data_IF_236796470161
#
_entry.id   IF_236796470161
#
_cell.length_a   1.000
_cell.length_b   1.000
_cell.length_c   1.000
_cell.angle_alpha   90.00
_cell.angle_beta   90.00
_cell.angle_gamma   90.00
#
_symmetry.space_group_name_H-M   'P 1'
#
loop_
_entity.id
_entity.type
_entity.pdbx_description
1 polymer ?
#
# COMPACT_ATOMS: atom_id res chain seq x y z
N UNK A 1 -0.40 5.77 11.50
CA UNK A 1 -1.82 5.42 11.83
C UNK A 1 -2.01 5.10 10.21
N UNK A 2 -3.06 4.03 10.08
CA UNK A 2 -3.51 3.75 8.87
C UNK A 2 -4.51 4.45 8.70
N UNK A 3 -5.19 5.40 9.37
CA UNK A 3 -6.12 6.26 9.00
C UNK A 3 -6.67 7.07 9.53
N UNK A 4 -7.09 8.17 9.84
CA UNK A 4 -7.62 9.16 10.96
C UNK A 4 -8.75 8.93 11.13
N UNK A 5 -9.30 9.28 12.39
CA UNK A 5 -10.32 8.93 13.58
C UNK A 5 -11.46 9.04 12.52
N UNK A 6 -12.16 10.15 12.02
CA UNK A 6 -13.07 9.95 10.94
C UNK A 6 -13.29 8.96 10.21
N UNK A 7 -11.86 9.02 9.63
CA UNK A 7 -11.95 7.92 8.29
C UNK A 7 -12.29 6.05 9.23
N UNK A 8 -12.04 6.12 10.22
CA UNK A 8 -11.42 5.16 11.01
C UNK A 8 -13.77 4.68 11.28
N UNK A 9 -14.09 5.67 11.43
CA UNK A 9 -15.75 5.67 11.61
C UNK A 9 -16.67 5.45 10.86
N UNK A 10 -16.06 6.15 9.23
CA UNK A 10 -16.85 5.53 7.94
C UNK A 10 -16.44 4.26 7.63
N UNK A 11 -15.14 3.92 7.51
CA UNK A 11 -15.00 2.36 7.79
C UNK A 11 -15.26 1.55 8.41
N UNK A 12 -15.81 1.79 9.49
CA UNK A 12 -16.37 1.13 10.48
C UNK A 12 -17.70 0.90 9.81
N UNK A 13 -18.54 1.55 9.86
CA UNK A 13 -19.87 1.61 8.64
C UNK A 13 -20.04 0.71 7.39
N UNK A 14 -19.08 1.23 6.66
CA UNK A 14 -18.97 0.66 5.72
C UNK A 14 -18.88 -0.99 5.92
N UNK A 15 -17.67 -2.10 6.90
CA UNK A 15 -17.35 -3.02 7.27
C UNK A 15 -18.79 -4.02 8.05
N UNK A 16 -19.07 -2.60 8.65
CA UNK A 16 -20.96 -3.66 8.73
C UNK A 16 -21.83 -3.43 8.09
N UNK A 17 -21.97 -2.59 7.15
CA UNK A 17 -22.60 -2.36 5.96
C UNK A 17 -22.48 -3.61 5.04
N UNK A 18 -21.51 -3.74 4.63
CA UNK A 18 -20.62 -4.85 3.77
C UNK A 18 -21.15 -6.06 4.17
N UNK A 19 -20.34 -6.28 5.46
CA UNK A 19 -20.99 -8.09 5.88
C UNK A 19 -21.93 -8.38 5.77
N UNK A 20 -23.16 -6.95 6.20
CA UNK A 20 -24.84 -7.36 6.56
C UNK A 20 -25.30 -7.90 5.01
N UNK A 21 -24.59 -6.89 3.86
CA UNK A 21 -24.90 -7.08 2.83
C UNK A 21 -24.73 -8.53 1.84
N UNK A 22 -23.27 -8.82 2.15
CA UNK A 22 -22.76 -10.48 2.00
C UNK A 22 -23.15 -12.00 2.37
N UNK A 23 -23.94 -11.28 3.37
CA UNK A 23 -24.63 -12.57 4.58
C UNK A 23 -25.89 -12.62 4.10
N UNK A 24 -26.57 -11.90 4.04
CA UNK A 24 -28.19 -11.10 3.52
C UNK A 24 -28.16 -12.06 1.73
N UNK A 25 -27.02 -11.95 1.13
CA UNK A 25 -26.77 -12.37 -0.23
C UNK A 25 -26.82 -13.76 -0.29
N UNK A 26 -26.37 -14.30 1.13
CA UNK A 26 -26.27 -15.82 1.02
C UNK A 26 -27.23 -16.20 1.79
N UNK A 27 -28.21 -15.81 2.49
CA UNK A 27 -29.90 -16.03 2.82
C UNK A 27 -29.19 -16.54 4.31
N UNK A 28 -28.56 -16.28 5.16
CA UNK A 28 -28.11 -16.24 6.07
C UNK A 28 -29.17 -15.04 7.25
N UNK A 29 -29.51 -15.59 7.93
CA UNK A 29 -30.93 -15.19 9.29
C UNK A 29 -29.51 -13.85 10.07
N UNK A 30 -30.01 -13.07 10.30
CA UNK A 30 -29.14 -12.18 10.89
C UNK A 30 -29.27 -11.83 12.39
N UNK A 31 -30.49 -12.56 12.90
CA UNK A 31 -30.89 -11.76 14.01
C UNK A 31 -30.04 -12.66 15.25
N UNK A 32 -29.26 -13.57 15.23
CA UNK A 32 -28.16 -13.56 16.15
C UNK A 32 -26.87 -13.05 15.86
N UNK A 33 -26.33 -12.02 15.16
CA UNK A 33 -25.33 -11.42 14.34
C UNK A 33 -25.23 -10.18 15.39
N UNK A 34 -24.18 -10.21 16.15
CA UNK A 34 -23.84 -8.78 16.92
C UNK A 34 -22.78 -8.30 16.17
N UNK A 35 -22.66 -7.01 16.32
CA UNK A 35 -21.91 -6.25 15.81
C UNK A 35 -21.10 -5.60 16.83
N UNK A 36 -20.14 -5.32 17.61
CA UNK A 36 -19.52 -4.85 18.86
C UNK A 36 -18.36 -3.90 17.97
N UNK A 37 -17.53 -2.27 18.44
CA UNK A 37 -16.79 -1.80 17.85
C UNK A 37 -15.54 -2.07 19.04
N UNK A 38 -14.35 -2.07 18.74
CA UNK A 38 -13.42 -2.41 19.85
C UNK A 38 -13.55 -1.16 21.14
N UNK A 39 -13.50 0.27 20.03
CA UNK A 39 -13.30 1.57 21.34
C UNK A 39 -14.91 1.78 22.03
N UNK A 40 -16.25 0.48 22.02
CA UNK A 40 -16.68 0.12 23.12
C UNK A 40 -16.47 -0.17 24.23
N UNK A 41 -15.57 -0.34 24.55
CA UNK A 41 -15.52 -1.26 25.21
C UNK A 41 -13.64 -1.55 26.07
N UNK A 42 -12.72 -0.95 24.93
CA UNK A 42 -11.32 -1.60 24.92
C UNK A 42 -10.33 -0.94 25.86
N UNK A 43 -11.26 0.98 25.69
CA UNK A 43 -10.83 1.77 26.48
C UNK A 43 -11.51 2.21 27.88
N UNK A 44 -12.00 0.62 28.69
CA UNK A 44 -13.46 0.50 29.90
C UNK A 44 -12.05 0.41 30.90
N UNK A 45 -11.94 1.08 32.05
CA UNK A 45 -11.11 0.59 33.09
C UNK A 45 -10.65 -0.86 33.48
N UNK A 46 -11.83 -1.40 33.31
CA UNK A 46 -11.50 -2.94 33.61
C UNK A 46 -10.49 -3.15 32.59
N UNK A 47 -10.83 -2.73 31.46
CA UNK A 47 -10.12 -3.63 30.33
C UNK A 47 -8.66 -3.43 30.10
N UNK A 48 -8.51 -1.86 30.71
CA UNK A 48 -7.34 -1.01 30.74
C UNK A 48 -6.50 -2.12 31.90
N UNK A 49 -6.94 -2.46 32.54
CA UNK A 49 -6.44 -2.58 33.92
C UNK A 49 -6.14 -3.87 33.88
N UNK A 50 -6.81 -5.10 32.48
CA UNK A 50 -6.11 -6.28 32.26
C UNK A 50 -5.62 -6.59 31.36
N UNK A 51 -4.94 -5.21 30.75
CA UNK A 51 -4.23 -5.13 29.52
C UNK A 51 -2.96 -4.70 30.45
N UNK A 52 -2.84 -3.97 31.61
CA UNK A 52 -1.63 -4.17 32.45
C UNK A 52 -1.08 -5.48 33.21
N UNK A 53 -2.73 -6.16 33.70
CA UNK A 53 -1.81 -7.16 34.20
C UNK A 53 -1.42 -8.37 33.32
N UNK A 54 -2.26 -8.48 31.88
CA UNK A 54 -1.06 -8.97 30.87
C UNK A 54 -0.40 -9.06 30.46
N UNK A 55 0.14 -7.58 30.90
CA UNK A 55 1.56 -7.35 30.05
C UNK A 55 2.71 -7.34 31.41
N UNK A 56 2.47 -7.49 32.33
CA UNK A 56 3.31 -7.77 33.72
C UNK A 56 3.28 -9.54 33.60
N UNK A 57 2.91 -10.07 32.82
CA UNK A 57 3.32 -11.73 33.07
C UNK A 57 3.58 -12.08 31.59
N UNK A 58 3.49 -11.41 30.54
CA UNK A 58 3.75 -11.92 29.36
C UNK A 58 5.15 -11.42 28.88
N UNK A 59 6.11 -11.97 27.86
CA UNK A 59 7.49 -11.59 27.69
C UNK A 59 7.47 -10.57 26.66
N UNK A 60 8.32 -9.66 26.09
CA UNK A 60 8.71 -9.39 25.25
C UNK A 60 8.69 -10.23 23.67
N UNK A 61 9.23 -11.26 24.10
CA UNK A 61 9.80 -12.18 23.35
C UNK A 61 8.44 -13.07 22.37
N UNK A 62 7.71 -13.49 23.60
CA UNK A 62 6.26 -14.32 23.07
C UNK A 62 5.55 -13.10 22.50
N UNK A 63 5.25 -11.93 22.69
CA UNK A 63 4.51 -11.51 22.17
C UNK A 63 4.68 -11.16 20.91
N UNK A 64 6.27 -10.42 20.61
CA UNK A 64 6.47 -10.64 19.63
C UNK A 64 6.40 -11.76 18.43
N UNK A 65 6.60 -12.79 18.92
CA UNK A 65 6.46 -14.53 18.30
C UNK A 65 4.81 -14.54 18.06
N UNK A 66 4.11 -13.95 18.95
CA UNK A 66 2.66 -13.95 18.85
C UNK A 66 2.15 -13.25 17.68
N UNK A 67 2.32 -12.22 17.09
CA UNK A 67 2.43 -11.56 16.39
C UNK A 67 2.88 -11.73 15.05
N UNK A 68 3.96 -12.34 15.21
CA UNK A 68 4.74 -12.52 13.70
C UNK A 68 3.91 -11.99 12.33
N UNK A 69 3.03 -12.87 12.00
CA UNK A 69 2.44 -12.95 11.11
C UNK A 69 1.45 -12.63 10.65
N UNK A 70 0.97 -11.75 11.80
CA UNK A 70 -0.37 -10.87 11.46
C UNK A 70 0.14 -9.13 11.65
N UNK A 71 0.99 -8.80 12.49
CA UNK A 71 2.00 -7.82 12.87
C UNK A 71 2.74 -7.04 11.68
N UNK A 72 2.67 -5.91 10.76
CA UNK A 72 3.48 -5.99 9.88
C UNK A 72 4.48 -5.33 10.67
N UNK A 73 5.27 -6.20 9.90
CA UNK A 73 6.89 -6.19 9.88
C UNK A 73 7.34 -4.88 9.58
N UNK A 74 8.26 -4.09 10.13
CA UNK A 74 9.07 -2.63 9.75
C UNK A 74 10.13 -3.27 10.85
N UNK A 75 11.26 -2.26 9.76
CA UNK A 75 12.43 -2.41 10.63
C UNK A 75 12.73 -1.31 11.91
N UNK A 76 11.68 -0.88 12.53
CA UNK A 76 11.62 -0.16 13.40
C UNK A 76 10.22 -0.41 14.10
N UNK A 77 9.76 -1.64 14.52
CA UNK A 77 8.90 -2.13 15.60
C UNK A 77 8.44 -1.12 16.78
N UNK A 78 7.04 -1.36 16.91
CA UNK A 78 5.84 -0.12 17.29
C UNK A 78 5.61 -0.71 18.46
N UNK A 79 5.80 -0.15 19.95
CA UNK A 79 5.53 -1.05 20.84
C UNK A 79 3.89 -1.38 20.69
N UNK A 80 3.25 -0.79 19.87
CA UNK A 80 1.47 -0.97 19.52
C UNK A 80 1.77 -2.67 18.87
N UNK A 81 2.72 -2.94 18.18
CA UNK A 81 2.81 -4.46 17.90
C UNK A 81 2.70 -5.68 18.77
N UNK A 82 3.39 -4.99 19.64
CA UNK A 82 3.47 -6.04 21.19
C UNK A 82 2.22 -5.98 21.98
N UNK A 83 1.42 -5.37 22.03
CA UNK A 83 0.01 -4.85 22.86
C UNK A 83 -0.72 -5.50 21.60
N UNK A 84 -0.91 -5.79 20.45
CA UNK A 84 -1.93 -6.20 19.88
C UNK A 84 -2.35 -7.68 20.64
N UNK A 85 -1.38 -8.39 19.72
CA UNK A 85 -1.82 -10.11 20.87
C UNK A 85 -3.03 -10.18 21.92
N UNK A 86 -1.92 -9.22 22.76
CA UNK A 86 -2.56 -9.45 24.44
C UNK A 86 -4.16 -8.36 23.93
N UNK A 87 -4.30 -7.83 23.53
CA UNK A 87 -5.52 -7.04 23.41
C UNK A 87 -6.75 -8.04 22.26
N UNK A 88 -6.12 -8.93 21.68
CA UNK A 88 -7.11 -9.84 21.06
C UNK A 88 -7.03 -11.24 21.82
N UNK A 89 -6.33 -11.10 22.30
CA UNK A 89 -6.92 -12.19 23.78
C UNK A 89 -7.66 -11.82 24.75
N UNK A 90 -7.53 -10.90 24.84
CA UNK A 90 -8.58 -10.31 25.99
C UNK A 90 -9.85 -9.89 25.05
N UNK A 91 -9.90 -10.08 24.05
CA UNK A 91 -11.34 -9.85 23.62
C UNK A 91 -12.24 -10.85 24.27
N UNK A 92 -11.57 -12.19 23.93
CA UNK A 92 -12.45 -13.34 23.67
C UNK A 92 -13.40 -13.36 25.27
N UNK A 93 -12.81 -12.63 26.39
CA UNK A 93 -13.48 -12.73 27.62
C UNK A 93 -14.21 -11.38 28.12
N UNK A 94 -14.12 -10.57 27.52
CA UNK A 94 -14.91 -9.50 27.27
C UNK A 94 -16.04 -9.21 26.28
N UNK A 95 -15.82 -10.03 25.32
CA UNK A 95 -16.93 -10.36 24.53
C UNK A 95 -17.93 -11.23 24.46
N UNK A 96 -17.33 -12.25 26.12
CA UNK A 96 -18.21 -13.26 26.43
C UNK A 96 -18.54 -14.88 25.40
N UNK A 97 -17.22 -15.19 25.07
CA UNK A 97 -17.31 -15.70 23.90
C UNK A 97 -16.74 -17.39 24.35
N UNK A 98 -17.14 -18.46 24.16
CA UNK A 98 -16.55 -19.66 23.75
C UNK A 98 -15.87 -20.27 23.21
N UNK A 99 -15.46 -19.42 22.01
CA UNK A 99 -14.52 -19.66 20.62
C UNK A 99 -14.50 -18.20 20.20
N UNK A 100 -13.54 -18.22 19.29
CA UNK A 100 -12.79 -17.85 18.12
C UNK A 100 -12.51 -18.24 17.02
N UNK A 101 -12.86 -17.56 15.55
CA UNK A 101 -12.71 -18.10 14.76
C UNK A 101 -11.30 -16.86 13.81
N UNK A 102 -10.94 -17.57 12.71
CA UNK A 102 -9.79 -16.31 12.19
C UNK A 102 -9.25 -17.65 11.06
N UNK A 103 -8.14 -16.92 10.35
CA UNK A 103 -7.39 -17.83 9.88
C UNK A 103 -6.13 -18.45 10.22
N UNK A 104 -5.85 -19.32 9.76
CA UNK A 104 -4.34 -20.13 10.25
C UNK A 104 -3.46 -19.16 10.29
N UNK A 105 -3.20 -17.97 10.00
CA UNK A 105 -2.60 -16.80 10.10
C UNK A 105 -2.38 -16.31 11.66
N UNK A 106 -3.84 -16.74 12.23
CA UNK A 106 -3.85 -16.43 13.40
C UNK A 106 -3.39 -17.16 14.59
N UNK A 107 -3.06 -18.58 14.28
CA UNK A 107 -2.83 -19.58 15.28
C UNK A 107 -1.70 -19.09 16.54
N UNK A 108 -0.52 -18.34 16.12
CA UNK A 108 0.34 -17.92 16.86
C UNK A 108 -0.30 -17.27 18.43
N UNK A 109 -1.55 -15.96 17.72
CA UNK A 109 -1.95 -15.49 18.38
C UNK A 109 -3.52 -16.34 19.43
N UNK A 110 -3.78 -17.22 18.85
CA UNK A 110 -4.63 -18.43 19.64
C UNK A 110 -3.50 -18.96 20.98
N UNK A 111 -2.89 -19.57 20.41
CA UNK A 111 -1.56 -20.30 21.30
C UNK A 111 -1.78 -19.73 22.34
N UNK A 112 -1.31 -18.04 22.26
CA UNK A 112 -0.75 -17.25 23.06
C UNK A 112 -2.60 -17.20 24.07
N UNK A 113 -3.38 -16.51 23.30
CA UNK A 113 -4.51 -16.73 24.49
C UNK A 113 -4.77 -17.91 25.48
N UNK A 114 -4.59 -18.96 24.64
CA UNK A 114 -4.65 -20.30 25.62
C UNK A 114 -3.61 -20.43 26.70
N UNK A 115 -2.69 -19.79 26.74
CA UNK A 115 -1.53 -19.74 27.62
C UNK A 115 -1.95 -18.71 28.61
N UNK A 116 -2.02 -17.50 28.40
CA UNK A 116 -2.19 -16.28 28.94
C UNK A 116 -3.46 -15.74 29.67
N UNK A 117 -4.69 -16.25 29.20
CA UNK A 117 -6.14 -15.94 30.00
C UNK A 117 -6.05 -17.22 31.21
N UNK A 118 -5.55 -17.87 31.02
CA UNK A 118 -5.64 -18.88 32.64
C UNK A 118 -4.87 -18.18 33.44
N UNK A 119 -3.56 -17.13 33.24
CA UNK A 119 -2.58 -16.53 34.14
C UNK A 119 -3.78 -15.41 34.95
N UNK A 120 -4.57 -15.00 34.02
CA UNK A 120 -5.34 -13.54 34.77
C UNK A 120 -6.51 -14.44 35.61
N UNK A 121 -6.93 -15.76 35.48
CA UNK A 121 -7.97 -16.06 35.81
C UNK A 121 -9.44 -16.41 34.94
N UNK A 122 -8.76 -16.27 33.82
CA UNK A 122 -9.80 -16.30 32.98
C UNK A 122 -9.84 -17.82 32.27
N UNK A 123 -11.24 -17.94 31.29
CA UNK A 123 -10.63 -20.01 30.72
C UNK A 123 -10.33 -19.46 29.72
N UNK A 124 -9.89 -20.91 29.14
CA UNK A 124 -9.32 -20.82 27.29
C UNK A 124 -10.85 -20.60 26.77
N UNK A 125 -10.32 -20.70 25.46
CA UNK A 125 -11.50 -20.30 24.19
C UNK A 125 -11.09 -21.67 23.16
N UNK A 126 -12.17 -22.11 22.80
CA UNK A 126 -11.64 -23.18 21.64
C UNK A 126 -11.24 -21.51 20.44
N UNK A 127 -10.58 -22.75 19.76
CA UNK A 127 -9.56 -21.86 17.91
C UNK A 127 -10.43 -22.43 17.21
N UNK A 128 -11.32 -21.99 16.29
CA UNK A 128 -11.52 -22.39 14.81
C UNK A 128 -10.64 -22.01 13.89
N UNK A 129 -9.87 -22.31 13.06
CA UNK A 129 -9.14 -21.93 11.82
C UNK A 129 -9.25 -22.37 10.44
N UNK A 130 -9.13 -21.18 9.36
CA UNK A 130 -9.74 -21.46 7.85
C UNK A 130 -8.12 -21.33 7.93
N UNK A 131 -8.28 -22.57 5.91
CA UNK A 131 -7.59 -22.48 5.18
C UNK A 131 -7.08 -21.15 5.39
N UNK A 132 -5.97 -20.90 4.38
CA UNK A 132 -5.76 -19.64 3.48
C UNK A 132 -5.85 -19.48 2.15
N UNK A 133 -6.77 -19.05 1.59
CA UNK A 133 -7.45 -18.81 0.25
C UNK A 133 -6.46 -18.42 -0.42
N UNK A 134 -5.42 -18.55 -1.27
CA UNK A 134 -4.77 -18.35 -2.61
C UNK A 134 -5.65 -17.07 -2.60
N UNK A 135 -4.68 -15.50 -3.26
CA UNK A 135 -5.13 -14.59 -3.97
C UNK A 135 -5.17 -15.33 -5.83
N UNK A 136 -6.51 -14.08 -6.67
CA UNK A 136 -6.03 -14.41 -7.90
C UNK A 136 -5.06 -15.05 -8.33
N UNK A 137 -3.79 -13.97 -8.04
CA UNK A 137 -2.94 -14.08 -8.19
C UNK A 137 -1.45 -15.20 -8.01
N UNK A 138 -2.12 -16.07 -7.20
CA UNK A 138 -1.21 -17.18 -6.69
C UNK A 138 -0.36 -17.06 -5.59
N UNK A 139 -0.67 -16.03 -5.03
CA UNK A 139 -0.03 -15.48 -3.50
C UNK A 139 -1.01 -15.16 -2.77
N UNK A 140 -0.63 -14.30 -1.60
CA UNK A 140 -1.44 -14.00 -0.38
C UNK A 140 -2.15 -12.71 -1.24
N UNK A 141 -3.47 -12.70 -0.90
CA UNK A 141 -4.20 -11.44 -1.17
C UNK A 141 -3.92 -10.17 -0.01
N UNK A 142 -3.66 -9.25 -1.45
CA UNK A 142 -2.92 -7.93 -1.05
C UNK A 142 -4.18 -6.57 -1.09
N UNK A 143 -4.27 -5.87 0.07
CA UNK A 143 -5.20 -4.85 -0.27
C UNK A 143 -4.54 -3.94 -1.08
N UNK A 144 -3.15 -4.08 -0.82
CA UNK A 144 -2.18 -2.63 -2.19
C UNK A 144 -2.52 -3.03 -3.42
N UNK A 145 -2.46 -3.99 -4.00
CA UNK A 145 -2.33 -4.62 -4.99
C UNK A 145 -3.47 -4.73 -5.75
N UNK A 146 -4.15 -3.85 -6.20
CA UNK A 146 -5.46 -3.67 -7.20
C UNK A 146 -5.76 -4.86 -7.68
N UNK A 147 -5.51 -6.13 -8.55
CA UNK A 147 -5.27 -6.99 -9.32
C UNK A 147 -5.43 -8.33 -8.89
N UNK A 148 -4.99 -8.24 -7.22
CA UNK A 148 -4.42 -9.33 -6.61
C UNK A 148 -5.52 -10.02 -6.07
N UNK A 149 -7.18 -8.95 -6.27
CA UNK A 149 -8.42 -8.93 -5.30
C UNK A 149 -9.54 -8.81 -5.89
N UNK A 150 -10.74 -9.33 -6.00
CA UNK A 150 -12.13 -8.97 -6.47
C UNK A 150 -12.74 -7.98 -5.44
N UNK A 151 -13.17 -7.03 -5.59
CA UNK A 151 -13.80 -6.01 -4.60
C UNK A 151 -15.46 -6.72 -4.69
N UNK A 152 -16.06 -5.91 -3.44
CA UNK A 152 -17.60 -6.25 -3.44
C UNK A 152 -18.22 -5.74 -4.68
N UNK A 153 -17.56 -4.70 -4.85
CA UNK A 153 -18.22 -3.64 -5.78
C UNK A 153 -17.66 -3.65 -7.04
N UNK A 154 -16.91 -4.22 -7.39
CA UNK A 154 -16.48 -4.52 -8.77
C UNK A 154 -17.52 -4.67 -9.91
N UNK A 155 -17.60 -4.14 -10.81
CA UNK A 155 -18.71 -4.45 -11.57
C UNK A 155 -18.22 -5.68 -12.76
N UNK A 156 -19.10 -6.43 -13.49
CA UNK A 156 -18.51 -7.66 -14.27
C UNK A 156 -17.86 -7.67 -14.88
N UNK A 157 -17.45 -6.33 -15.92
CA UNK A 157 -16.35 -5.99 -16.35
C UNK A 157 -15.07 -6.36 -15.64
N UNK A 158 -14.82 -5.16 -14.79
CA UNK A 158 -13.66 -5.73 -14.01
C UNK A 158 -13.16 -7.31 -13.26
N UNK A 159 -14.44 -7.73 -12.90
CA UNK A 159 -14.22 -9.02 -12.49
C UNK A 159 -13.86 -10.58 -13.33
N UNK A 160 -14.19 -10.11 -14.79
CA UNK A 160 -13.52 -10.50 -15.82
C UNK A 160 -12.30 -10.31 -15.92
N UNK A 161 -11.88 -9.19 -15.99
CA UNK A 161 -10.85 -8.93 -16.30
C UNK A 161 -9.38 -9.20 -15.31
N UNK A 162 -9.78 -9.26 -13.88
CA UNK A 162 -8.89 -9.80 -12.85
C UNK A 162 -9.04 -11.23 -13.27
N UNK A 163 -10.24 -11.97 -13.09
CA UNK A 163 -10.17 -13.81 -13.32
C UNK A 163 -9.12 -13.68 -15.22
N UNK A 164 -9.23 -13.16 -15.63
CA UNK A 164 -8.31 -12.97 -16.81
C UNK A 164 -7.08 -13.55 -16.85
N UNK A 165 -6.70 -12.48 -15.86
CA UNK A 165 -5.37 -12.50 -15.16
C UNK A 165 -4.88 -13.28 -14.24
N UNK A 166 -5.86 -13.76 -13.41
CA UNK A 166 -5.41 -15.05 -12.75
C UNK A 166 -4.91 -16.27 -12.84
N UNK A 167 -3.71 -16.51 -11.94
CA UNK A 167 -3.01 -17.62 -12.16
C UNK A 167 -4.48 -19.04 -12.37
N UNK A 168 -3.38 -19.56 -13.22
CA UNK A 168 -4.99 -20.92 -13.40
C UNK A 168 -4.09 -22.22 -14.52
N UNK A 169 -3.05 -22.37 -14.04
CA UNK A 169 -2.02 -23.22 -14.83
C UNK A 169 -2.73 -24.63 -15.48
N UNK A 170 -2.99 -24.94 -16.84
CA UNK A 170 -3.34 -26.25 -17.09
C UNK A 170 -3.34 -27.71 -16.16
N UNK A 171 -3.88 -28.19 -15.20
CA UNK A 171 -3.61 -29.36 -14.45
C UNK A 171 -3.14 -29.12 -13.02
N UNK A 172 -3.08 -28.16 -12.93
CA UNK A 172 -2.49 -27.45 -11.52
C UNK A 172 -3.61 -26.90 -10.30
N UNK A 173 -3.50 -28.49 -9.24
CA UNK A 173 -4.65 -28.31 -8.65
C UNK A 173 -3.93 -27.43 -7.14
N UNK A 174 -2.35 -27.29 -7.11
CA UNK A 174 -1.95 -26.77 -6.24
C UNK A 174 -1.55 -24.85 -6.47
N UNK A 175 -1.49 -24.25 -5.29
CA UNK A 175 -1.20 -22.93 -5.22
C UNK A 175 -2.41 -21.87 -6.89
N UNK A 176 -3.68 -22.91 -6.91
CA UNK A 176 -4.64 -22.20 -7.77
C UNK A 176 -5.78 -21.89 -7.42
N UNK A 177 -5.64 -20.33 -7.26
CA UNK A 177 -6.90 -19.69 -6.55
C UNK A 177 -7.88 -19.39 -6.91
N UNK A 178 -8.28 -19.96 -8.71
CA UNK A 178 -9.86 -19.91 -8.92
C UNK A 178 -10.35 -21.72 -8.25
N UNK A 179 -9.41 -22.41 -7.97
CA UNK A 179 -9.94 -23.39 -7.81
C UNK A 179 -10.34 -23.53 -6.53
N UNK A 180 -9.19 -23.20 -5.74
CA UNK A 180 -9.51 -22.48 -4.45
C UNK A 180 -10.22 -21.31 -4.09
N UNK A 181 -10.73 -20.69 -4.40
CA UNK A 181 -12.28 -19.78 -4.87
C UNK A 181 -13.29 -21.03 -4.05
N UNK A 182 -13.62 -21.27 -5.40
CA UNK A 182 -14.56 -22.68 -6.04
C UNK A 182 -14.84 -23.70 -5.10
N UNK A 183 -13.46 -24.29 -4.24
CA UNK A 183 -13.68 -24.71 -3.30
C UNK A 183 -14.61 -24.72 -2.18
N UNK A 184 -13.99 -23.42 -1.67
CA UNK A 184 -13.92 -22.65 0.04
C UNK A 184 -15.38 -21.25 -0.27
N UNK A 185 -15.69 -21.24 -1.49
CA UNK A 185 -17.09 -19.98 -1.65
C UNK A 185 -18.14 -20.74 -2.49
N UNK A 186 -17.53 -20.98 -3.33
CA UNK A 186 -18.99 -21.31 -4.42
C UNK A 186 -19.49 -22.62 -3.76
N UNK A 187 -18.37 -23.82 -4.04
CA UNK A 187 -19.26 -25.18 -3.48
C UNK A 187 -19.51 -25.33 -1.99
N UNK A 188 -19.47 -24.45 -1.42
CA UNK A 188 -19.97 -24.35 0.05
C UNK A 188 -21.55 -23.74 0.10
N UNK A 189 -21.55 -22.66 -0.56
CA UNK A 189 -22.88 -22.09 -0.94
C UNK A 189 -23.84 -22.49 -1.72
N UNK A 190 -23.40 -23.48 -2.58
CA UNK A 190 -24.61 -24.15 -3.65
C UNK A 190 -25.49 -24.69 -2.62
N UNK A 191 -27.00 -25.19 -3.31
CA UNK A 191 -27.66 -26.03 -2.76
C UNK A 191 -27.09 -27.24 -3.12
N UNK A 192 -27.76 -28.73 -2.22
CA UNK A 192 -27.20 -29.83 -2.54
C UNK A 192 -28.13 -30.37 -3.66
N UNK A 193 -28.74 -29.65 -4.20
CA UNK A 193 -29.17 -30.30 -5.55
C UNK A 193 -28.41 -29.36 -6.84
N UNK A 194 -27.80 -28.10 -6.87
CA UNK A 194 -26.95 -27.25 -7.46
C UNK A 194 -25.89 -28.27 -8.06
N UNK A 195 -25.72 -27.87 -9.27
CA UNK A 195 -24.58 -28.40 -9.98
C UNK A 195 -23.51 -26.80 -10.25
N UNK A 196 -22.38 -27.45 -10.18
CA UNK A 196 -21.63 -26.39 -10.66
C UNK A 196 -21.30 -26.44 -12.26
N UNK A 197 -22.12 -25.17 -13.00
CA UNK A 197 -21.62 -25.52 -14.58
C UNK A 197 -20.40 -25.15 -15.45
N UNK A 198 -19.86 -26.01 -15.87
CA UNK A 198 -18.57 -25.47 -16.85
C UNK A 198 -18.91 -25.13 -18.33
N UNK A 199 -19.01 -24.21 -19.11
CA UNK A 199 -19.78 -23.85 -19.89
C UNK A 199 -18.59 -24.21 -20.80
N UNK A 200 -18.65 -24.51 -21.63
CA UNK A 200 -17.47 -25.69 -22.76
C UNK A 200 -18.11 -25.30 -24.26
N UNK A 201 -17.07 -24.86 -25.11
CA UNK A 201 -17.74 -25.22 -26.76
C UNK A 201 -18.10 -26.63 -27.01
N UNK A 202 -18.99 -26.44 -28.14
CA UNK A 202 -19.54 -28.03 -28.16
C UNK A 202 -18.37 -28.87 -29.13
N UNK A 203 -17.75 -28.33 -29.41
CA UNK A 203 -16.30 -29.21 -30.16
C UNK A 203 -15.26 -29.92 -28.85
N UNK A 204 -15.35 -29.27 -27.53
CA UNK A 204 -14.56 -30.06 -26.45
C UNK A 204 -16.03 -30.74 -25.34
N UNK A 205 -16.62 -30.98 -25.71
CA UNK A 205 -17.46 -32.09 -25.18
C UNK A 205 -18.76 -31.15 -25.05
N UNK A 206 -19.04 -30.04 -24.78
CA UNK A 206 -20.00 -29.36 -24.15
C UNK A 206 -19.94 -29.05 -22.83
N UNK A 207 -20.91 -28.54 -22.10
CA UNK A 207 -21.53 -28.11 -20.95
C UNK A 207 -21.20 -29.25 -20.29
N UNK A 208 -20.62 -29.45 -18.93
CA UNK A 208 -20.64 -30.02 -17.70
C UNK A 208 -21.06 -29.67 -16.71
N UNK A 209 -21.58 -30.24 -15.92
CA UNK A 209 -21.98 -30.04 -14.37
C UNK A 209 -21.85 -31.08 -13.20
N UNK A 210 -20.84 -30.38 -12.13
CA UNK A 210 -19.98 -31.05 -11.62
C UNK A 210 -20.84 -31.03 -10.28
N UNK A 211 -21.16 -31.81 -9.09
CA UNK A 211 -22.20 -31.98 -7.88
C UNK A 211 -21.12 -31.70 -6.65
N UNK A 212 -20.01 -32.67 -7.00
CA UNK A 212 -18.78 -32.32 -6.13
C UNK A 212 -17.69 -31.90 -6.34
N UNK A 213 -16.96 -30.98 -5.20
CA UNK A 213 -15.83 -30.21 -5.56
C UNK A 213 -14.67 -30.90 -6.29
N UNK A 214 -14.73 -32.49 -5.60
CA UNK A 214 -13.57 -33.54 -5.72
C UNK A 214 -13.78 -33.75 -7.50
N UNK A 215 -14.92 -33.84 -8.07
CA UNK A 215 -14.33 -34.56 -9.29
C UNK A 215 -14.92 -33.63 -10.36
N UNK A 216 -14.58 -32.10 -9.69
CA UNK A 216 -13.85 -30.75 -10.54
C UNK A 216 -12.51 -31.27 -10.21
N UNK A 217 -11.97 -31.15 -9.46
CA UNK A 217 -10.76 -31.19 -9.38
C UNK A 217 -9.79 -31.90 -9.94
N UNK A 218 -10.44 -33.37 -9.78
CA UNK A 218 -9.92 -34.66 -11.02
C UNK A 218 -9.81 -34.29 -12.32
N UNK A 219 -11.23 -33.33 -12.47
CA UNK A 219 -11.50 -33.50 -14.24
C UNK A 219 -10.25 -32.35 -14.14
N UNK A 220 -10.04 -31.20 -13.76
CA UNK A 220 -9.27 -30.30 -14.25
C UNK A 220 -7.63 -30.84 -14.07
N UNK A 221 -7.55 -31.77 -12.83
CA UNK A 221 -5.71 -32.10 -13.18
C UNK A 221 -6.02 -32.74 -14.39
N UNK A 222 -6.40 -33.93 -14.76
CA UNK A 222 -6.41 -34.60 -16.20
C UNK A 222 -6.65 -33.74 -17.21
N UNK A 223 -7.24 -32.20 -17.04
CA UNK A 223 -7.21 -31.13 -18.21
C UNK A 223 -8.09 -31.63 -18.89
N UNK A 224 -9.56 -32.26 -18.42
CA UNK A 224 -10.12 -32.12 -19.05
C UNK A 224 -11.11 -30.90 -19.33
N UNK A 225 -10.82 -29.96 -18.09
CA UNK A 225 -11.19 -28.25 -17.93
C UNK A 225 -10.05 -28.02 -18.10
N UNK A 226 -10.49 -26.89 -19.42
CA UNK A 226 -9.49 -25.74 -19.54
C UNK A 226 -9.30 -24.41 -18.64
N UNK A 227 -8.22 -23.77 -18.33
CA UNK A 227 -8.37 -22.96 -17.47
C UNK A 227 -9.33 -21.71 -17.68
N UNK A 228 -9.32 -21.72 -19.19
CA UNK A 228 -10.03 -20.49 -19.71
C UNK A 228 -11.84 -20.57 -19.14
N UNK A 229 -12.32 -21.44 -19.24
CA UNK A 229 -13.43 -22.15 -18.69
C UNK A 229 -13.97 -22.18 -17.49
N UNK A 230 -13.02 -23.26 -16.68
CA UNK A 230 -13.21 -22.93 -15.24
C UNK A 230 -13.41 -21.46 -14.61
N UNK A 231 -12.28 -19.92 -15.55
CA UNK A 231 -12.31 -18.89 -14.97
C UNK A 231 -13.43 -18.07 -15.77
N UNK A 232 -14.10 -18.98 -16.56
CA UNK A 232 -15.50 -18.16 -17.30
C UNK A 232 -16.71 -18.53 -16.33
N UNK A 233 -16.53 -19.62 -16.06
CA UNK A 233 -17.71 -20.25 -14.85
C UNK A 233 -17.70 -19.85 -13.35
N UNK A 234 -16.32 -19.76 -13.13
CA UNK A 234 -16.37 -19.15 -11.58
C UNK A 234 -16.74 -17.57 -11.72
N UNK A 235 -16.47 -16.98 -12.91
CA UNK A 235 -16.70 -15.10 -13.10
C UNK A 235 -18.06 -15.06 -13.16
N UNK A 236 -18.99 -16.16 -13.93
CA UNK A 236 -20.63 -15.93 -13.54
C UNK A 236 -20.87 -16.33 -12.25
N UNK A 237 -20.32 -17.41 -11.14
CA UNK A 237 -20.47 -17.51 -10.04
C UNK A 237 -20.07 -16.43 -9.08
N UNK A 238 -19.29 -15.53 -9.36
CA UNK A 238 -18.77 -14.69 -8.55
C UNK A 238 -20.02 -13.42 -8.69
N UNK A 239 -20.10 -12.85 -10.22
CA UNK A 239 -21.36 -12.22 -10.51
C UNK A 239 -22.85 -12.17 -9.75
N UNK A 240 -23.06 -13.57 -9.60
CA UNK A 240 -24.13 -13.78 -9.05
C UNK A 240 -24.21 -13.25 -7.41
N UNK A 241 -23.13 -13.94 -7.28
CA UNK A 241 -23.01 -13.74 -5.60
C UNK A 241 -22.71 -12.11 -5.09
N UNK A 242 -22.36 -11.40 -6.21
CA UNK A 242 -21.98 -9.79 -5.97
C UNK A 242 -23.44 -8.86 -6.21
N UNK A 243 -24.02 -9.42 -7.46
CA UNK A 243 -25.39 -8.56 -7.58
C UNK A 243 -25.98 -8.34 -6.81
N UNK A 244 -26.60 -9.09 -5.46
CA UNK A 244 -27.33 -8.42 -4.56
C UNK A 244 -26.96 -7.43 -3.75
N UNK A 245 -25.33 -7.92 -3.65
CA UNK A 245 -24.37 -6.87 -2.46
C UNK A 245 -24.48 -5.48 -3.50
N UNK A 246 -24.07 -5.37 -4.59
CA UNK A 246 -24.03 -4.29 -5.31
C UNK A 246 -25.25 -3.76 -5.41
N UNK A 247 -26.44 -4.15 -5.41
CA UNK A 247 -27.98 -3.74 -5.24
C UNK A 247 -28.29 -2.89 -4.05
N UNK A 248 -27.93 -3.69 -2.88
CA UNK A 248 -27.85 -2.89 -1.22
C UNK A 248 -27.14 -1.59 -1.89
N UNK A 249 -25.95 -1.79 -2.18
CA UNK A 249 -24.93 -0.43 -2.56
C UNK A 249 -25.56 0.75 -3.59
N UNK A 250 -26.46 0.04 -4.31
CA UNK A 250 -27.29 1.62 -5.12
C UNK A 250 -28.19 2.41 -4.63
N UNK A 251 -28.02 2.41 -3.08
CA UNK A 251 -28.59 3.53 -2.28
C UNK A 251 -27.65 4.55 -1.99
N UNK A 252 -27.87 5.65 -2.14
CA UNK A 252 -27.31 6.91 -2.33
C UNK A 252 -26.41 7.16 -1.05
N UNK A 253 -26.65 6.39 0.33
CA UNK A 253 -26.57 7.45 1.30
C UNK A 253 -24.94 5.88 1.15
N UNK A 254 -25.70 4.50 1.18
CA UNK A 254 -23.99 3.97 0.73
C UNK A 254 -23.57 3.85 0.06
N UNK A 255 -23.52 4.68 -1.35
CA UNK A 255 -22.60 4.50 -2.15
C UNK A 255 -21.47 6.30 -1.48
N UNK A 256 -22.26 6.78 -0.80
CA UNK A 256 -21.53 8.07 -0.03
C UNK A 256 -20.75 7.63 0.66
N UNK A 257 -21.48 6.38 1.21
CA UNK A 257 -20.32 6.10 2.43
C UNK A 257 -19.22 5.55 1.65
N UNK A 258 -19.57 4.25 1.08
CA UNK A 258 -17.91 3.54 0.19
C UNK A 258 -17.18 4.71 -0.17
N UNK A 259 -17.55 5.79 -1.08
CA UNK A 259 -16.77 7.06 -1.39
C UNK A 259 -16.17 7.85 -0.54
N UNK A 260 -16.77 7.90 0.50
CA UNK A 260 -16.12 8.79 2.03
C UNK A 260 -15.31 7.55 2.59
N UNK A 261 -15.47 6.63 2.79
CA UNK A 261 -14.85 5.62 3.33
C UNK A 261 -13.26 4.55 2.68
N UNK A 262 -13.28 4.70 1.60
CA UNK A 262 -12.52 4.65 0.38
C UNK A 262 -12.45 5.55 -0.44
N UNK A 263 -12.02 6.77 0.04
CA UNK A 263 -11.58 8.34 -1.10
C UNK A 263 -10.59 7.21 -1.82
N UNK A 264 -11.39 7.45 -3.42
CA UNK A 264 -10.42 6.79 -4.63
C UNK A 264 -9.27 7.30 -3.64
N UNK A 265 -8.38 6.59 -3.93
CA UNK A 265 -6.57 6.71 -3.48
C UNK A 265 -6.76 7.99 -4.82
N UNK A 266 -6.11 9.05 -4.01
CA UNK A 266 -6.29 10.22 -5.85
C UNK A 266 -5.14 10.04 -6.52
N UNK A 267 -5.41 9.04 -7.96
CA UNK A 267 -5.05 9.76 -9.01
C UNK A 267 -5.30 10.97 -8.80
N UNK A 268 -4.50 11.84 -8.63
CA UNK A 268 -4.78 12.98 -9.41
C UNK A 268 -6.06 13.39 -10.70
N UNK A 269 -7.07 13.82 -10.07
CA UNK A 269 -8.37 14.23 -11.35
C UNK A 269 -7.43 14.00 -12.80
N UNK A 270 -7.53 13.13 -13.14
CA UNK A 270 -7.63 12.49 -14.90
C UNK A 270 -8.64 13.73 -15.23
N UNK A 271 -8.14 15.12 -15.85
CA UNK A 271 -9.40 16.01 -16.56
C UNK A 271 -8.95 14.89 -18.21
N UNK A 272 -10.58 14.52 -18.98
CA UNK A 272 -10.72 14.23 -20.17
C UNK A 272 -9.69 14.66 -21.06
N UNK A 273 -8.56 14.16 -21.15
CA UNK A 273 -8.47 14.22 -22.74
C UNK A 273 -7.17 13.58 -23.17
N UNK A 274 -7.02 12.39 -24.23
CA UNK A 274 -6.28 11.71 -24.88
C UNK A 274 -4.97 12.00 -24.76
N UNK A 275 -4.51 10.05 -24.66
CA UNK A 275 -3.37 9.85 -24.90
C UNK A 275 -1.68 10.49 -24.37
N UNK A 276 -1.47 10.09 -23.27
CA UNK A 276 0.02 9.66 -23.05
C UNK A 276 0.59 8.84 -21.47
N UNK A 277 1.34 8.20 -21.72
CA UNK A 277 1.90 7.61 -20.59
C UNK A 277 1.67 8.34 -19.23
N UNK A 278 1.16 7.96 -17.93
CA UNK A 278 1.29 8.46 -16.53
C UNK A 278 2.99 8.62 -16.16
N UNK A 279 3.89 10.17 -15.96
CA UNK A 279 4.35 10.71 -15.73
C UNK A 279 4.67 11.04 -13.63
N UNK A 280 5.06 9.66 -13.62
CA UNK A 280 5.39 10.41 -12.10
C UNK A 280 6.29 10.57 -11.25
N UNK A 281 6.50 11.36 -9.84
CA UNK A 281 7.94 11.52 -9.09
C UNK A 281 8.96 10.62 -8.93
N UNK A 282 8.03 9.15 -8.95
CA UNK A 282 9.38 8.00 -8.74
C UNK A 282 10.09 7.84 -9.85
N UNK A 283 9.61 8.78 -10.85
CA UNK A 283 10.82 8.79 -11.83
C UNK A 283 12.30 9.62 -11.81
N UNK A 284 12.27 10.17 -10.71
CA UNK A 284 13.14 11.20 -10.63
C UNK A 284 14.16 10.38 -9.13
N UNK A 285 15.63 10.56 -9.75
CA UNK A 285 16.47 10.12 -9.00
C UNK A 285 17.03 11.43 -7.75
N UNK A 286 16.44 11.67 -7.30
CA UNK A 286 16.57 13.16 -5.97
C UNK A 286 17.94 12.16 -5.17
N UNK A 287 18.73 12.93 -4.62
CA UNK A 287 19.48 12.56 -3.89
C UNK A 287 19.96 13.48 -2.48
N UNK A 288 20.27 13.28 -1.29
CA UNK A 288 21.08 13.76 -0.36
C UNK A 288 22.53 13.68 -0.90
N UNK A 289 22.69 14.98 -0.91
CA UNK A 289 24.26 15.30 -1.73
C UNK A 289 25.33 16.20 -0.67
N UNK A 290 26.83 15.94 -0.59
CA UNK A 290 27.26 16.39 0.19
C UNK A 290 28.62 17.06 -0.93
N UNK A 291 28.56 18.87 -0.43
CA UNK A 291 29.72 18.94 -1.69
C UNK A 291 31.62 19.05 -0.82
N UNK A 292 32.05 18.39 -1.59
CA UNK A 292 33.52 18.13 -1.14
C UNK A 292 34.26 18.75 -2.06
N UNK A 293 34.44 19.29 -2.94
CA UNK A 293 34.90 20.45 -3.68
C UNK A 293 34.31 21.66 -4.02
N UNK A 294 34.46 22.92 -4.23
CA UNK A 294 33.62 24.24 -5.14
C UNK A 294 35.26 24.78 -5.51
N UNK A 295 35.00 25.00 -6.69
CA UNK A 295 35.67 26.21 -7.53
C UNK A 295 34.83 27.03 -7.94
N UNK A 296 35.10 28.47 -8.66
CA UNK A 296 34.45 29.18 -9.65
C UNK A 296 34.80 28.65 -11.06
N UNK A 297 33.58 28.84 -11.94
CA UNK A 297 33.47 28.51 -13.27
C UNK A 297 35.14 29.17 -13.83
N UNK A 298 36.19 28.15 -14.64
CA UNK A 298 37.35 29.66 -14.98
C UNK A 298 36.52 30.90 -16.31
N UNK A 299 35.34 30.29 -17.08
CA UNK A 299 35.46 30.51 -18.43
C UNK A 299 33.36 31.58 -17.70
N UNK A 300 33.55 31.28 -16.46
CA UNK A 300 31.94 31.89 -16.23
C UNK A 300 32.05 32.71 -14.61
N UNK A 301 31.45 33.68 -14.98
CA UNK A 301 31.64 34.22 -13.74
C UNK A 301 30.23 34.32 -12.53
N UNK A 302 29.05 33.42 -13.05
CA UNK A 302 28.10 33.39 -12.44
C UNK A 302 27.96 31.71 -12.09
N UNK A 303 29.09 31.08 -12.48
CA UNK A 303 28.91 29.29 -11.80
C UNK A 303 30.16 28.64 -10.80
N UNK A 304 29.54 27.97 -10.24
CA UNK A 304 30.23 27.07 -9.84
C UNK A 304 30.89 25.91 -10.24
N UNK A 305 31.65 25.45 -10.17
CA UNK A 305 32.31 23.86 -10.44
C UNK A 305 32.45 22.95 -9.17
N UNK A 306 30.88 22.01 -8.89
CA UNK A 306 31.18 21.66 -7.46
C UNK A 306 31.22 19.95 -7.91
N UNK A 307 32.17 19.31 -6.83
CA UNK A 307 31.80 18.08 -6.85
C UNK A 307 31.12 17.50 -5.73
N UNK A 308 30.33 16.71 -5.60
CA UNK A 308 29.41 16.36 -4.85
C UNK A 308 28.63 14.31 -4.53
N UNK A 309 29.34 14.53 -3.34
CA UNK A 309 29.16 12.90 -3.12
C UNK A 309 28.05 12.99 -3.07
N UNK A 310 27.50 11.94 -3.54
CA UNK A 310 25.71 11.27 -3.82
C UNK A 310 25.97 10.16 -3.52
N UNK A 311 26.55 9.49 -2.79
CA UNK A 311 26.48 7.68 -2.52
C UNK A 311 27.13 7.20 -3.52
N UNK A 312 27.87 7.46 -4.27
CA UNK A 312 28.66 7.10 -5.68
C UNK A 312 30.39 6.66 -5.82
N UNK A 313 30.81 5.88 -6.23
CA UNK A 313 32.01 5.57 -6.07
C UNK A 313 33.33 6.60 -6.23
N UNK A 314 32.15 7.96 -6.88
CA UNK A 314 33.50 9.15 -7.52
C UNK A 314 32.47 10.23 -7.49
N UNK A 315 33.18 11.58 -6.53
CA UNK A 315 31.59 12.32 -6.39
C UNK A 315 31.60 13.33 -7.66
N UNK A 316 30.33 13.50 -8.65
CA UNK A 316 29.84 13.85 -9.81
C UNK A 316 30.05 15.36 -9.44
N UNK A 317 30.63 15.62 -10.95
CA UNK A 317 30.76 17.36 -11.20
C UNK A 317 29.33 17.77 -11.56
N UNK A 318 29.08 18.84 -10.18
CA UNK A 318 27.78 20.23 -11.32
C UNK A 318 27.87 20.62 -11.53
N UNK A 319 27.36 21.77 -12.00
CA UNK A 319 27.99 23.38 -12.65
C UNK A 319 26.42 24.33 -12.22
N UNK A 320 26.63 25.09 -10.73
CA UNK A 320 25.53 25.50 -10.15
C UNK A 320 25.33 27.18 -10.51
N UNK A 321 24.88 27.51 -10.90
CA UNK A 321 24.35 28.97 -11.42
C UNK A 321 24.11 29.80 -10.12
N UNK A 322 25.05 29.21 -8.17
CA UNK A 322 24.75 29.95 -7.06
C UNK A 322 25.59 31.07 -6.92
N UNK A 323 26.45 31.58 -7.83
CA UNK A 323 27.71 31.91 -7.34
C UNK A 323 27.23 34.06 -6.68
N UNK A 324 25.98 34.12 -7.10
CA UNK A 324 25.28 35.54 -6.95
C UNK A 324 24.60 35.42 -5.62
N UNK A 325 24.06 34.12 -5.52
CA UNK A 325 23.52 33.92 -4.00
C UNK A 325 23.76 33.18 -2.87
N UNK A 326 25.28 32.35 -3.12
CA UNK A 326 25.22 31.54 -1.61
C UNK A 326 27.19 32.04 -1.98
N UNK A 327 27.90 32.37 -0.68
CA UNK A 327 29.11 32.48 -0.82
C UNK A 327 29.62 31.22 -0.82
N UNK A 328 31.04 31.50 -1.38
CA UNK A 328 31.81 30.19 -1.50
C UNK A 328 32.33 29.64 -0.71
N UNK A 329 32.33 30.16 0.51
CA UNK A 329 33.06 29.76 1.84
C UNK A 329 31.68 29.07 2.67
N UNK A 330 30.02 28.85 2.22
CA UNK A 330 29.32 28.29 2.71
C UNK A 330 28.76 27.19 1.78
N UNK A 331 29.55 27.14 0.91
CA UNK A 331 29.36 25.58 -0.17
C UNK A 331 29.81 24.72 -0.22
N UNK A 332 31.21 24.88 0.78
CA UNK A 332 32.41 23.68 0.75
C UNK A 332 31.68 23.01 2.17
N UNK A 333 31.53 21.80 1.90
CA UNK A 333 31.16 20.92 2.97
C UNK A 333 29.46 21.02 3.09
N UNK A 334 28.96 21.66 2.43
CA UNK A 334 27.22 21.82 2.65
C UNK A 334 26.58 21.06 2.04
N UNK A 335 25.64 20.30 2.83
CA UNK A 335 24.51 19.43 2.15
C UNK A 335 23.65 19.69 1.52
N UNK A 336 23.27 19.16 0.35
CA UNK A 336 22.44 19.82 -0.55
C UNK A 336 21.32 18.35 -0.96
N UNK A 337 20.09 18.88 -2.12
CA UNK A 337 19.61 17.66 -2.57
C UNK A 337 20.11 18.16 -4.28
N UNK A 338 19.83 16.77 -4.36
CA UNK A 338 20.35 16.65 -5.81
C UNK A 338 19.49 15.70 -7.07
N UNK A 339 19.47 16.39 -8.00
CA UNK A 339 18.78 15.17 -9.03
C UNK A 339 19.81 14.71 -10.19
N UNK A 340 20.20 13.46 -9.89
CA UNK A 340 20.66 12.22 -10.26
C UNK A 340 20.91 11.79 -11.74
N UNK A 341 19.23 11.94 -12.28
CA UNK A 341 19.14 11.04 -13.83
C UNK A 341 18.82 11.91 -14.78
N UNK A 342 19.12 13.54 -15.05
CA UNK A 342 19.37 14.21 -15.78
C UNK A 342 19.94 13.94 -17.19
N UNK A 343 20.05 14.05 -18.01
CA UNK A 343 21.17 13.55 -19.07
C UNK A 343 22.23 14.74 -19.03
N UNK A 344 23.21 14.53 -19.22
CA UNK A 344 24.54 15.44 -18.43
C UNK A 344 24.35 16.52 -19.81
N UNK A 345 24.62 17.69 -18.89
CA UNK A 345 24.56 18.93 -20.39
C UNK A 345 25.64 19.91 -19.45
N UNK A 346 26.54 20.61 -20.55
CA UNK A 346 27.99 20.65 -20.87
C UNK A 346 27.57 22.32 -20.90
N UNK A 347 27.60 23.10 -19.90
CA UNK A 347 28.02 24.36 -19.42
C UNK A 347 29.33 25.16 -19.68
N UNK A 348 29.37 25.78 -20.63
CA UNK A 348 30.59 26.75 -21.06
C UNK A 348 32.02 25.84 -20.69
N UNK A 349 32.05 24.39 -21.38
CA UNK A 349 32.69 23.51 -21.30
C UNK A 349 32.78 22.12 -20.53
N UNK A 350 32.27 22.21 -19.26
CA UNK A 350 32.65 21.53 -17.97
C UNK A 350 30.88 20.89 -18.14
N UNK A 351 31.04 19.40 -18.61
CA UNK A 351 29.85 18.43 -18.27
C UNK A 351 29.72 18.77 -16.75
N UNK A 352 28.13 18.84 -17.05
CA UNK A 352 27.26 19.10 -15.21
C UNK A 352 26.15 17.61 -15.46
N UNK A 353 26.92 16.77 -14.39
CA UNK A 353 26.08 14.97 -14.09
C UNK A 353 25.03 15.47 -13.23
N UNK A 354 24.73 16.63 -13.01
CA UNK A 354 23.57 16.37 -11.89
C UNK A 354 23.25 17.58 -11.60
N UNK A 355 21.83 18.23 -11.01
CA UNK A 355 21.54 19.61 -10.36
C UNK A 355 21.07 19.68 -9.41
N UNK A 356 21.60 20.89 -8.63
CA UNK A 356 21.36 21.16 -6.89
C UNK A 356 20.16 21.97 -7.18
N UNK A 357 19.09 21.20 -6.30
CA UNK A 357 17.50 21.85 -6.73
C UNK A 357 17.66 22.88 -5.42
N UNK A 358 17.01 23.89 -6.09
CA UNK A 358 16.83 25.33 -5.08
C UNK A 358 15.54 25.97 -5.19
N UNK A 359 15.03 26.33 -3.93
CA UNK A 359 14.44 27.21 -4.03
C UNK A 359 14.14 28.75 -4.78
N UNK A 360 13.42 29.23 -5.62
CA UNK A 360 13.58 30.17 -6.32
C UNK A 360 12.27 31.26 -6.56
N UNK A 361 12.59 32.29 -6.52
CA UNK A 361 11.31 33.26 -6.66
C UNK A 361 12.10 34.62 -7.51
N UNK A 362 11.25 35.04 -8.00
CA UNK A 362 11.98 35.96 -9.40
C UNK A 362 11.73 37.65 -8.94
N UNK A 363 10.82 38.22 -7.74
CA UNK A 363 10.54 39.44 -7.58
C UNK A 363 10.61 39.70 -5.99
N UNK A 364 11.43 39.86 -5.36
CA UNK A 364 12.91 40.25 -5.79
C UNK A 364 13.54 39.11 -5.77
N UNK A 365 14.45 38.88 -6.95
CA UNK A 365 15.13 37.91 -7.53
C UNK A 365 16.05 36.86 -6.30
N UNK A 366 15.60 36.02 -5.45
CA UNK A 366 16.34 34.92 -4.59
C UNK A 366 16.16 33.69 -5.18
N UNK A 367 17.45 33.03 -4.71
CA UNK A 367 17.56 31.57 -4.44
C UNK A 367 18.49 31.31 -3.56
N UNK A 368 18.06 29.72 -3.23
CA UNK A 368 18.34 29.19 -2.03
C UNK A 368 18.32 27.69 -2.01
N UNK A 369 19.84 27.04 -1.83
CA UNK A 369 19.74 25.59 -2.06
C UNK A 369 18.65 24.99 -1.35
N UNK A 370 18.00 23.82 -1.13
CA UNK A 370 17.61 22.96 -0.35
C UNK A 370 17.97 22.49 0.56
N UNK A 371 17.41 22.40 1.86
CA UNK A 371 18.46 22.08 2.81
C UNK A 371 17.65 20.24 2.86
N UNK A 372 18.53 19.60 2.79
CA UNK A 372 18.27 18.07 2.90
C UNK A 372 17.92 17.57 4.21
N UNK A 373 17.12 16.52 4.34
CA UNK A 373 16.55 16.04 5.84
C UNK A 373 17.83 15.46 6.85
N UNK A 374 17.49 16.72 8.14
CA UNK A 374 18.08 16.51 9.41
C UNK A 374 18.55 14.48 9.63
N UNK A 375 19.92 14.53 9.90
CA UNK A 375 20.41 13.16 10.02
C UNK A 375 20.48 12.26 8.75
N UNK A 376 20.07 12.82 7.60
CA UNK A 376 20.77 11.77 6.54
C UNK A 376 21.69 12.14 5.88
N UNK A 377 22.30 11.22 5.42
CA UNK A 377 23.51 10.73 4.65
C UNK A 377 24.08 10.92 2.96
N UNK A 378 24.73 11.57 2.72
CA UNK A 378 25.32 11.14 1.24
C UNK A 378 24.51 10.30 0.30
N UNK A 379 23.56 10.61 -0.50
CA UNK A 379 23.44 9.38 -1.08
C UNK A 379 22.07 8.81 -0.64
N UNK A 380 21.66 9.10 0.67
CA UNK A 380 20.19 8.85 0.95
C UNK A 380 19.29 9.40 -0.17
N UNK A 381 18.29 8.57 -0.76
CA UNK A 381 17.29 8.94 -1.80
C UNK A 381 16.07 9.83 -0.62
N UNK A 382 15.78 10.93 -2.24
CA UNK A 382 14.41 11.63 -1.54
C UNK A 382 13.49 11.73 -2.54
N UNK A 383 12.44 11.07 -1.49
CA UNK A 383 11.17 10.66 -2.25
C UNK A 383 9.60 11.39 -2.28
N UNK A 384 9.05 11.77 -2.78
CA UNK A 384 7.65 12.44 -2.74
C UNK A 384 6.78 11.48 -1.57
N UNK A 385 6.48 11.83 -0.63
CA UNK A 385 5.48 11.24 0.32
C UNK A 385 4.30 10.95 -0.41
N UNK A 386 3.65 9.48 -0.09
CA UNK A 386 2.89 8.76 -1.31
C UNK A 386 3.48 7.90 -2.18
N UNK A 387 4.56 8.13 -2.63
CA UNK A 387 5.14 7.85 -3.71
C UNK A 387 6.43 7.47 -3.81
N UNK A 388 6.89 6.42 -2.42
CA UNK A 388 7.79 5.70 -2.03
C UNK A 388 7.91 4.80 -2.32
N UNK A 389 7.22 4.02 -3.44
CA UNK A 389 7.67 2.49 -4.08
C UNK A 389 8.03 2.85 -5.33
N UNK A 390 8.99 2.36 -5.66
CA UNK A 390 9.62 2.22 -7.09
C UNK A 390 10.92 2.47 -7.20
N UNK A 391 11.57 2.14 -8.16
CA UNK A 391 12.94 3.04 -8.46
C UNK A 391 12.86 4.10 -9.91
N UNK A 392 13.63 4.75 -9.69
CA UNK A 392 13.92 6.20 -10.83
C UNK A 392 14.02 5.69 -11.85
N UNK A 393 14.13 6.36 -13.31
CA UNK A 393 14.81 5.94 -14.14
C UNK A 393 15.94 6.24 -14.60
N UNK A 394 17.32 5.66 -14.75
CA UNK A 394 18.64 5.01 -15.19
C UNK A 394 18.84 6.79 -15.90
N UNK A 395 17.84 7.13 -16.57
CA UNK A 395 18.14 8.74 -17.07
C UNK A 395 17.12 8.87 -17.49
N UNK A 396 16.47 10.12 -17.38
CA UNK A 396 15.30 10.58 -17.75
C UNK A 396 15.16 10.93 -19.60
N UNK A 397 14.16 10.76 -20.24
CA UNK A 397 13.95 10.73 -21.51
C UNK A 397 13.66 12.17 -21.79
N UNK A 398 14.73 13.21 -22.61
CA UNK A 398 14.39 14.56 -22.78
C UNK A 398 13.21 14.68 -23.77
N UNK A 399 12.88 13.72 -24.78
CA UNK A 399 11.42 14.55 -25.43
C UNK A 399 10.39 13.52 -24.67
N UNK A 400 10.17 12.99 -23.64
CA UNK A 400 8.80 13.37 -22.89
C UNK A 400 9.20 14.41 -21.58
N UNK A 401 10.07 14.90 -21.52
CA UNK A 401 9.73 16.30 -20.62
C UNK A 401 9.71 16.03 -19.41
N UNK A 402 10.08 14.91 -18.43
CA UNK A 402 9.78 14.35 -17.48
C UNK A 402 10.11 15.57 -15.82
N UNK A 403 10.86 15.63 -16.36
CA UNK A 403 11.30 16.79 -15.27
C UNK A 403 10.65 18.13 -15.49
N UNK A 404 10.51 18.80 -16.48
CA UNK A 404 9.73 19.77 -16.69
C UNK A 404 8.56 19.99 -16.08
N UNK A 405 7.68 18.90 -16.53
CA UNK A 405 6.25 18.00 -16.12
C UNK A 405 5.75 17.87 -14.43
N UNK A 406 6.83 17.61 -14.04
CA UNK A 406 6.84 17.44 -12.59
C UNK A 406 7.47 18.73 -11.53
N UNK A 407 8.51 19.20 -12.32
CA UNK A 407 8.91 20.52 -11.76
C UNK A 407 7.96 21.66 -11.39
N UNK A 408 6.91 21.81 -12.23
CA UNK A 408 5.91 22.88 -12.25
C UNK A 408 5.04 22.59 -11.36
N UNK A 409 4.71 21.35 -10.63
CA UNK A 409 4.26 21.65 -9.25
C UNK A 409 5.37 21.07 -7.84
N UNK A 410 6.44 21.67 -8.24
CA UNK A 410 7.34 21.37 -7.02
C UNK A 410 7.71 22.98 -6.38
N UNK A 411 7.16 22.96 -5.20
CA UNK A 411 7.43 24.27 -4.25
C UNK A 411 7.80 24.20 -2.97
N UNK A 412 8.01 24.92 -2.26
CA UNK A 412 7.95 24.95 -0.81
C UNK A 412 6.43 25.83 -0.43
N UNK A 413 6.27 24.98 0.90
CA UNK A 413 5.40 25.91 1.77
C UNK A 413 5.31 26.48 2.79
N UNK A 414 3.94 27.14 3.29
CA UNK A 414 3.87 27.99 4.17
C UNK A 414 4.95 27.77 4.97
N UNK A 415 5.31 26.58 5.79
CA UNK A 415 6.18 25.73 6.67
C UNK A 415 7.50 25.82 6.30
N UNK A 416 8.34 26.19 4.98
CA UNK A 416 9.46 25.78 4.66
C UNK A 416 9.64 24.40 4.13
N UNK A 417 8.64 23.48 3.82
CA UNK A 417 9.34 22.31 3.02
C UNK A 417 8.32 22.11 1.94
N UNK A 418 9.29 21.63 1.83
CA UNK A 418 9.14 21.18 -0.51
C UNK A 418 8.60 19.84 -0.31
N UNK A 419 7.75 20.58 -1.29
CA UNK A 419 6.25 19.99 -1.80
C UNK A 419 6.30 19.74 -3.07
N UNK A 420 5.64 18.44 -3.59
CA UNK A 420 4.78 18.11 -4.92
C UNK A 420 3.58 17.60 -4.71
N UNK A 421 2.83 18.31 -5.16
CA UNK A 421 1.52 18.38 -5.64
C UNK A 421 0.83 18.38 -3.65
N UNK A 422 1.14 19.38 -3.00
CA UNK A 422 1.14 19.31 -1.48
C UNK A 422 1.78 18.05 -0.55
N UNK A 423 2.26 16.95 -1.20
CA UNK A 423 2.63 16.12 -0.51
C UNK A 423 4.59 16.34 -0.06
N UNK A 424 4.57 16.13 1.08
CA UNK A 424 6.41 16.46 1.38
C UNK A 424 7.22 15.65 0.32
N UNK A 425 8.32 16.14 0.34
CA UNK A 425 9.79 15.57 -0.13
C UNK A 425 10.51 15.64 1.19
N UNK A 426 10.55 13.82 1.37
CA UNK A 426 11.25 13.42 2.67
C UNK A 426 12.43 12.42 2.37
N UNK A 427 13.05 11.95 2.99
CA UNK A 427 14.40 11.55 3.21
C UNK A 427 13.78 9.46 3.17
N UNK A 428 14.05 9.03 2.39
CA UNK A 428 13.44 7.63 2.02
C UNK A 428 13.64 6.78 3.64
N UNK A 429 15.09 7.08 4.32
CA UNK A 429 15.70 6.06 4.90
C UNK A 429 15.02 7.30 6.65
N UNK A 430 15.65 8.13 6.79
CA UNK A 430 15.02 9.32 7.97
C UNK A 430 13.84 9.64 8.15
N UNK A 431 13.31 10.07 6.92
CA UNK A 431 11.72 9.92 7.06
C UNK A 431 11.38 11.81 7.43
N UNK A 432 12.40 12.46 7.63
CA UNK A 432 12.27 13.35 7.96
C UNK A 432 12.51 14.56 6.48
N UNK A 433 11.53 15.57 6.73
CA UNK A 433 11.49 16.94 5.55
C UNK A 433 12.50 17.57 4.94
N UNK A 434 12.38 17.42 3.29
CA UNK A 434 13.09 18.39 2.91
C UNK A 434 12.53 19.76 2.94
N UNK A 435 13.42 20.71 3.36
CA UNK A 435 13.21 22.26 3.45
C UNK A 435 14.10 23.32 2.70
N UNK A 436 13.33 24.54 3.39
CA UNK A 436 14.34 25.79 2.64
C UNK A 436 14.66 26.60 4.02
N UNK A 437 15.75 27.53 3.71
CA UNK A 437 15.97 28.68 4.68
C UNK A 437 14.95 29.33 5.18
N UNK A 438 14.08 30.25 4.15
CA UNK A 438 13.65 31.18 4.36
C UNK A 438 12.23 31.25 3.19
N UNK A 439 12.36 30.82 1.97
CA UNK A 439 11.22 31.25 0.95
C UNK A 439 10.45 30.02 1.06
N UNK A 440 9.06 30.91 1.02
CA UNK A 440 7.89 30.07 1.37
C UNK A 440 7.02 30.55 0.05
N UNK A 441 6.59 29.41 0.00
CA UNK A 441 5.63 29.08 -1.52
C UNK A 441 6.51 29.15 -3.10
N UNK A 442 7.66 29.13 -2.90
CA UNK A 442 8.87 29.22 -4.24
C UNK A 442 9.16 27.90 -4.67
N UNK A 443 8.74 28.54 -6.05
CA UNK A 443 9.00 27.13 -6.82
C UNK A 443 10.16 26.26 -6.78
N UNK A 444 10.49 25.42 -6.78
CA UNK A 444 11.64 24.68 -6.93
C UNK A 444 12.49 24.41 -8.37
N UNK A 445 13.59 25.06 -8.82
CA UNK A 445 13.85 24.72 -10.11
C UNK A 445 15.54 23.80 -9.96
#
# INVERSE_FOLDING_TARGET
MKAPWELLSLRTQYYETAIKAMLTSIGVPLEKLRFVKGTDYQLSKEYTLDVYRLTSVITEHDAKKAGAEVVKQVEHPLLSGLLYPGLQALDEEYLKVDAQFGGVDQRKIFTMAEKYLPQLGYSKRIHLMNPMVPGLTGGKMSASEEDSKIDLLDNPANVKKKLKKAFCEPGNITDNGVLSFTKHVIFPLMKPNEAFKVSRAKEYGGDIEYFKFADLEEAFAKQDVHPGDLKASVEQAINMLLAPIQEIFKDSKLQELAKKAYPPLQKAKAIPNAGNEDITPVKLDIRVGRIVEVTRHPDADSLYVEKIDVGEEEPRVVVSGLVNYVPIECMQNKEVVVLCNLKPAKMRGIESKGMVLCASIDDPKQVEPLLPPIGSKPGERIVVETYEIGEPDDVLNPKKKVWEKLQADLKTNTELVAVWQGNKLIGKICGNAVTTASLVNAPIK
#
